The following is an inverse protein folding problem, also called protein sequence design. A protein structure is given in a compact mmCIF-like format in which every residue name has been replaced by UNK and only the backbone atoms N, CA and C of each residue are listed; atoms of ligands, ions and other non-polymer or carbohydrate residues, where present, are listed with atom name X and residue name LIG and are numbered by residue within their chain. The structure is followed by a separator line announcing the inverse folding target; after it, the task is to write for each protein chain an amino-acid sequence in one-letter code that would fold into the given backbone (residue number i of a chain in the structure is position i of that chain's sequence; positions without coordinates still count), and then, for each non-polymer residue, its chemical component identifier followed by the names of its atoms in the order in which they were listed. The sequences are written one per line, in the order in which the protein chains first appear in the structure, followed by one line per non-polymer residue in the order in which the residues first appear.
data_IF_911849132799
#
_entry.id   IF_911849132799
#
_cell.length_a   1.000
_cell.length_b   1.000
_cell.length_c   1.000
_cell.angle_alpha   90.00
_cell.angle_beta   90.00
_cell.angle_gamma   90.00
#
_symmetry.space_group_name_H-M   'P 1'
#
loop_
_entity.id
_entity.type
_entity.pdbx_description
1 polymer ?
#
# COMPACT_ATOMS: atom_id res chain seq x y z
N UNK A 1 3.39 -14.53 -7.50
CA UNK A 1 3.35 -12.62 -7.70
C UNK A 1 2.03 -12.57 -8.55
N UNK A 2 1.16 -11.36 -7.51
CA UNK A 2 -0.27 -10.75 -8.20
C UNK A 2 0.46 -9.73 -8.72
N UNK A 3 0.36 -9.73 -10.15
CA UNK A 3 0.66 -8.85 -11.28
C UNK A 3 -0.02 -7.37 -10.51
N UNK A 4 0.64 -6.54 -10.28
CA UNK A 4 0.27 -4.89 -10.76
C UNK A 4 -0.57 -4.66 -12.13
N UNK A 5 -1.61 -4.39 -12.00
CA UNK A 5 -2.38 -3.74 -12.64
C UNK A 5 -2.09 -2.48 -13.40
N UNK A 6 -1.48 -1.45 -12.29
CA UNK A 6 -1.19 -0.29 -12.25
C UNK A 6 0.38 -0.11 -12.89
N UNK A 7 1.20 1.06 -13.51
CA UNK A 7 2.92 1.23 -13.65
C UNK A 7 3.54 1.46 -12.25
N UNK A 8 2.82 1.74 -10.92
CA UNK A 8 2.92 1.76 -9.94
C UNK A 8 4.15 0.82 -9.57
N UNK A 9 5.39 1.19 -9.18
CA UNK A 9 6.32 0.49 -8.29
C UNK A 9 5.86 0.54 -6.93
N UNK A 10 6.53 -0.45 -6.05
CA UNK A 10 6.47 -0.03 -4.49
C UNK A 10 7.57 -0.48 -3.98
N UNK A 11 8.15 0.43 -3.28
CA UNK A 11 9.08 0.54 -2.08
C UNK A 11 8.33 0.49 -1.24
N UNK A 12 8.77 -0.50 0.24
CA UNK A 12 7.93 -0.53 1.52
C UNK A 12 9.00 -0.82 2.52
N UNK A 13 8.68 -0.11 3.71
CA UNK A 13 9.62 0.20 4.94
C UNK A 13 8.49 -0.43 6.53
N UNK A 14 8.89 -1.38 6.79
CA UNK A 14 8.37 -1.80 8.33
C UNK A 14 8.47 -0.86 9.39
N UNK A 15 7.44 -0.12 9.53
CA UNK A 15 7.78 0.76 11.01
C UNK A 15 7.54 0.40 12.57
N UNK A 16 7.49 0.29 13.32
CA UNK A 16 7.06 -0.18 14.47
C UNK A 16 6.79 1.32 15.45
N UNK A 17 5.89 2.34 15.10
CA UNK A 17 5.33 3.38 16.36
C UNK A 17 5.04 3.53 17.52
N UNK A 18 5.60 3.62 18.44
CA UNK A 18 5.04 3.35 19.97
C UNK A 18 3.78 4.72 20.16
N UNK A 19 2.82 4.55 20.24
CA UNK A 19 1.60 5.37 20.61
C UNK A 19 1.38 5.39 22.56
N UNK A 20 0.63 6.12 23.16
CA UNK A 20 0.48 6.20 23.79
C UNK A 20 -0.71 5.40 24.91
N UNK A 21 -0.81 4.43 23.39
CA UNK A 21 -1.95 3.23 23.51
C UNK A 21 -1.70 1.87 23.71
N UNK A 22 -0.11 2.03 23.37
CA UNK A 22 0.60 0.55 23.27
C UNK A 22 1.47 1.18 21.85
N UNK A 23 2.18 -0.43 21.18
CA UNK A 23 2.78 -0.40 19.84
C UNK A 23 2.17 -0.22 18.43
N UNK A 24 2.02 0.75 17.46
CA UNK A 24 1.32 0.37 16.66
C UNK A 24 2.50 0.04 15.53
N UNK A 25 2.12 -1.00 14.16
CA UNK A 25 2.84 -1.40 13.62
C UNK A 25 2.54 -0.42 11.89
N UNK A 26 2.98 0.33 11.39
CA UNK A 26 3.11 1.30 10.08
C UNK A 26 3.61 0.01 9.60
N UNK A 27 2.67 0.01 7.75
CA UNK A 27 3.33 -0.16 6.71
C UNK A 27 3.85 0.89 5.84
N UNK A 28 5.35 1.63 5.56
CA UNK A 28 4.91 3.06 4.65
C UNK A 28 5.29 2.48 3.19
N UNK A 29 4.46 2.59 2.21
CA UNK A 29 4.86 2.73 1.30
C UNK A 29 4.91 3.69 0.53
N UNK A 30 6.07 3.72 -0.50
CA UNK A 30 6.11 4.50 -1.53
C UNK A 30 5.75 4.01 -2.68
N UNK A 31 4.82 4.45 -3.43
CA UNK A 31 5.01 4.41 -4.40
C UNK A 31 4.87 4.89 -5.53
N UNK A 32 6.19 4.28 -6.47
CA UNK A 32 6.43 5.38 -8.01
C UNK A 32 5.80 5.04 -9.07
N UNK A 33 5.81 6.05 -9.88
CA UNK A 33 5.60 5.98 -11.21
C UNK A 33 6.42 6.01 -12.19
N UNK A 34 6.73 4.23 -12.45
CA UNK A 34 7.65 3.88 -13.50
C UNK A 34 7.03 3.96 -14.76
N UNK A 35 5.60 4.63 -15.18
CA UNK A 35 5.05 4.24 -16.24
C UNK A 35 5.40 5.38 -17.37
N UNK A 36 5.38 5.73 -18.32
CA UNK A 36 5.58 6.49 -19.47
C UNK A 36 4.55 7.89 -19.14
N UNK A 37 3.46 7.33 -18.52
CA UNK A 37 2.25 8.23 -18.65
C UNK A 37 2.05 8.96 -16.93
N UNK A 38 2.05 10.37 -16.99
CA UNK A 38 1.23 10.80 -15.28
C UNK A 38 0.29 10.25 -15.11
N UNK A 39 0.10 9.76 -13.91
CA UNK A 39 -0.90 9.22 -13.49
C UNK A 39 -2.19 10.55 -12.93
N UNK A 40 -3.09 10.74 -13.22
CA UNK A 40 -3.93 11.41 -12.94
C UNK A 40 -5.10 11.25 -12.11
N UNK A 41 -6.08 11.97 -11.27
CA UNK A 41 -6.74 11.40 -10.61
C UNK A 41 -8.16 11.73 -10.80
N UNK A 42 -8.59 12.18 -12.26
CA UNK A 42 -9.15 11.94 -13.14
C UNK A 42 -10.16 10.82 -13.86
N UNK A 43 -11.34 10.60 -13.28
CA UNK A 43 -11.63 9.03 -14.11
C UNK A 43 -10.91 7.83 -13.62
N UNK A 44 -9.77 7.20 -13.58
CA UNK A 44 -9.27 6.37 -12.73
C UNK A 44 -8.22 6.45 -12.09
N UNK A 45 -8.08 6.01 -10.49
CA UNK A 45 -6.89 6.18 -10.03
C UNK A 45 -6.59 5.08 -9.28
N UNK A 46 -5.24 4.53 -9.19
CA UNK A 46 -4.50 3.54 -8.53
C UNK A 46 -5.28 3.82 -6.94
N UNK A 47 -5.80 2.35 -6.34
CA UNK A 47 -5.77 1.94 -5.09
C UNK A 47 -4.82 0.63 -5.10
N UNK A 48 -4.06 1.53 -3.88
CA UNK A 48 -3.34 0.38 -3.51
C UNK A 48 -3.77 -0.15 -2.25
N UNK A 49 -3.73 -1.50 -2.22
CA UNK A 49 -3.94 -2.56 -1.20
C UNK A 49 -2.93 -3.31 -0.58
N UNK A 50 -3.01 -3.14 0.88
CA UNK A 50 -2.01 -3.38 1.68
C UNK A 50 -2.60 -4.92 2.10
N UNK A 51 -2.30 -6.09 2.09
CA UNK A 51 -3.20 -7.31 2.69
C UNK A 51 -1.91 -7.55 3.55
N UNK A 52 -2.66 -8.17 4.55
CA UNK A 52 -1.42 -8.91 5.81
C UNK A 52 -2.54 -10.05 5.97
N UNK A 53 -1.16 -11.01 6.34
CA UNK A 53 -1.26 -12.55 6.07
C UNK A 53 -0.47 -13.31 7.07
N UNK A 54 -1.03 -13.94 7.90
CA UNK A 54 -0.32 -15.12 8.81
C UNK A 54 0.34 -16.08 7.88
N UNK A 55 1.24 -17.29 8.40
CA UNK A 55 2.19 -17.44 8.06
C UNK A 55 1.55 -19.32 7.01
N UNK A 56 0.10 -19.20 7.19
CA UNK A 56 -0.61 -20.31 5.98
C UNK A 56 -1.27 -19.50 5.12
N UNK A 57 -1.31 -17.92 5.11
CA UNK A 57 -1.02 -17.49 4.13
C UNK A 57 -2.88 -16.51 3.86
N UNK A 58 -3.43 -17.18 5.24
CA UNK A 58 -4.96 -15.82 5.30
C UNK A 58 -5.11 -15.22 5.71
N UNK A 59 -5.80 -14.42 4.76
CA UNK A 59 -5.77 -12.75 5.03
C UNK A 59 -6.02 -12.43 6.78
N UNK A 60 -5.56 -12.10 7.39
CA UNK A 60 -5.89 -11.17 8.85
C UNK A 60 -6.58 -10.18 8.76
N UNK A 61 -5.80 -9.45 7.64
CA UNK A 61 -6.13 -7.62 7.27
C UNK A 61 -5.87 -7.12 6.47
N UNK A 62 -6.59 -6.13 6.16
CA UNK A 62 -6.72 -5.62 4.16
C UNK A 62 -7.04 -4.23 4.45
N UNK A 63 -6.07 -3.10 4.28
CA UNK A 63 -6.41 -1.77 4.31
C UNK A 63 -5.54 -1.01 2.79
N UNK A 64 -6.92 -0.68 2.06
CA UNK A 64 -6.62 -0.82 0.74
C UNK A 64 -6.64 1.93 0.93
N UNK A 65 -5.71 2.03 -0.05
CA UNK A 65 -5.66 3.65 -0.19
C UNK A 65 -5.60 3.65 -1.37
N UNK A 66 -6.65 5.03 -1.81
CA UNK A 66 -6.55 5.87 -3.58
C UNK A 66 -5.45 6.41 -3.25
N UNK A 67 -5.02 6.59 -4.50
CA UNK A 67 -4.32 8.03 -4.89
C UNK A 67 -4.92 9.16 -4.90
N UNK A 68 -4.76 9.91 -4.22
CA UNK A 68 -6.05 11.19 -4.34
C UNK A 68 -5.01 12.22 -4.90
N UNK A 69 -3.66 12.18 -4.89
CA UNK A 69 -2.70 13.27 -5.55
C UNK A 69 -2.45 12.41 -7.26
N UNK A 70 -2.10 13.87 -8.24
CA UNK A 70 -1.91 12.85 -9.39
C UNK A 70 0.18 12.90 -9.48
N UNK A 71 0.57 12.05 -10.04
CA UNK A 71 2.22 11.18 -9.58
C UNK A 71 2.77 11.52 -11.02
N UNK A 72 3.34 12.16 -11.63
CA UNK A 72 4.26 12.34 -12.44
C UNK A 72 5.53 10.92 -12.77
N UNK A 73 5.55 10.79 -14.15
CA UNK A 73 6.77 9.54 -14.38
C UNK A 73 7.84 9.89 -13.44
N UNK A 74 7.99 9.08 -12.89
CA UNK A 74 9.40 9.30 -12.16
C UNK A 74 9.21 9.73 -10.74
N UNK A 75 7.96 10.18 -10.46
CA UNK A 75 7.56 10.91 -9.38
C UNK A 75 7.37 9.54 -8.40
N UNK A 76 7.38 9.81 -6.91
CA UNK A 76 7.09 9.01 -6.32
C UNK A 76 5.78 9.52 -5.07
N UNK A 77 5.22 9.10 -4.70
CA UNK A 77 3.99 9.34 -3.43
C UNK A 77 4.27 8.55 -2.09
N UNK A 78 3.89 8.93 -1.07
CA UNK A 78 4.08 8.15 0.30
C UNK A 78 2.43 7.85 0.88
N UNK A 79 2.52 6.44 1.45
CA UNK A 79 1.19 6.07 1.82
C UNK A 79 1.57 5.57 3.15
N UNK A 80 0.67 5.46 4.18
CA UNK A 80 1.09 4.50 5.03
C UNK A 80 -0.14 3.82 5.37
N UNK A 81 -0.03 2.18 5.81
CA UNK A 81 -0.93 0.99 5.79
C UNK A 81 -1.13 1.01 7.71
N UNK A 82 -1.45 1.53 8.46
CA UNK A 82 -1.71 1.08 9.74
C UNK A 82 -1.66 -0.72 10.31
N UNK A 83 -1.23 -0.97 10.69
CA UNK A 83 -1.96 -2.47 11.11
C UNK A 83 -3.00 -2.16 12.46
N UNK A 84 -3.97 -2.71 12.47
CA UNK A 84 -4.98 -2.38 13.60
C UNK A 84 -5.10 -3.47 14.47
N UNK A 85 -4.46 -4.82 13.91
CA UNK A 85 -4.35 -6.01 13.78
C UNK A 85 -3.35 -6.47 14.96
N UNK A 86 -2.83 -7.44 15.97
CA UNK A 86 -2.28 -7.40 16.91
C UNK A 86 -1.13 -8.58 15.87
N UNK A 87 0.54 -7.64 16.02
CA UNK A 87 1.41 -7.77 15.46
C UNK A 87 2.18 -9.18 15.60
N UNK A 88 2.00 -10.04 16.29
CA UNK A 88 2.43 -11.46 16.46
C UNK A 88 1.69 -12.32 15.48
N UNK A 89 0.11 -12.31 14.81
CA UNK A 89 0.01 -12.92 14.29
C UNK A 89 0.20 -12.44 12.46
N UNK A 90 0.96 -11.28 12.28
CA UNK A 90 1.26 -10.99 10.99
C UNK A 90 2.78 -11.53 10.48
N UNK A 91 2.81 -12.66 9.59
CA UNK A 91 3.70 -12.95 9.29
C UNK A 91 4.61 -12.72 7.83
N UNK A 92 3.28 -12.26 6.84
CA UNK A 92 3.85 -11.47 5.72
C UNK A 92 2.83 -10.62 5.23
N UNK A 93 3.30 -9.83 4.16
CA UNK A 93 2.05 -8.83 3.57
C UNK A 93 2.19 -8.36 1.93
N UNK A 94 1.67 -8.42 1.57
CA UNK A 94 1.05 -8.52 -0.02
C UNK A 94 1.12 -6.89 -0.35
N UNK A 95 1.42 -6.83 -1.20
CA UNK A 95 0.85 -5.24 -2.00
C UNK A 95 0.35 -5.63 -3.29
N UNK A 96 -0.88 -5.23 -3.45
CA UNK A 96 -1.04 -4.26 -5.17
C UNK A 96 -1.89 -3.18 -5.10
N UNK A 97 -1.73 -2.99 -6.68
CA UNK A 97 -2.29 -1.97 -7.27
C UNK A 97 -3.14 -2.43 -7.92
N UNK A 98 -4.21 -1.81 -8.52
CA UNK A 98 -5.69 -1.63 -8.95
C UNK A 98 -5.99 -0.58 -9.76
N UNK A 99 -6.60 -0.50 -10.90
CA UNK A 99 -7.15 0.83 -11.30
C UNK A 99 -8.92 0.78 -10.74
N UNK A 100 -8.93 1.70 -9.85
CA UNK A 100 -10.42 1.57 -9.54
C UNK A 100 -11.08 3.32 -10.51
N UNK A 101 -12.47 3.56 -10.75
CA UNK A 101 -12.71 4.68 -10.87
C UNK A 101 -13.06 5.57 -9.49
N UNK A 102 -12.61 6.87 -9.44
CA UNK A 102 -12.39 7.80 -9.11
C UNK A 102 -13.71 8.32 -8.43
#
# INVERSE_FOLDING_TARGET
MAANETPLVFSHEYATQGTASGTRVLVEVTAENDGDERITTEGQVPNVTCRFLDDDGERLHEAGRQLVQPVGVGESTDMEFPLTIDTEDVTRYELRSVWVKA
#
